data_IF_825114593507
#
_entry.id   IF_825114593507
#
_cell.length_a   1.000
_cell.length_b   1.000
_cell.length_c   1.000
_cell.angle_alpha   90.00
_cell.angle_beta   90.00
_cell.angle_gamma   90.00
#
_symmetry.space_group_name_H-M   'P 1'
#
loop_
_entity.id
_entity.type
_entity.pdbx_description
1 polymer ?
#
# COMPACT_ATOMS: atom_id res chain seq x y z
N UNK A 1 -34.87 -11.70 -5.83
CA UNK A 1 -34.99 -10.07 -5.42
C UNK A 1 -33.72 -9.38 -4.57
N UNK A 2 -33.33 -8.34 -5.27
CA UNK A 2 -32.43 -7.41 -4.62
C UNK A 2 -33.12 -7.34 -3.51
N UNK A 3 -32.47 -7.17 -2.50
CA UNK A 3 -32.41 -7.23 -1.06
C UNK A 3 -32.42 -5.67 -0.66
N UNK A 4 -33.22 -4.73 -0.02
CA UNK A 4 -33.30 -2.68 -0.22
C UNK A 4 -32.47 -2.72 1.57
N UNK A 5 -32.00 -2.03 1.30
CA UNK A 5 -31.38 -1.29 2.46
C UNK A 5 -31.96 0.29 3.13
N UNK A 6 -31.83 0.13 4.23
CA UNK A 6 -32.16 1.76 4.94
C UNK A 6 -30.97 2.59 5.49
N UNK A 7 -30.83 3.68 5.32
CA UNK A 7 -29.65 4.36 5.92
C UNK A 7 -29.76 5.76 6.06
N UNK A 8 -28.89 7.14 6.64
CA UNK A 8 -28.29 7.96 6.84
C UNK A 8 -27.67 8.77 5.87
N UNK A 9 -28.33 9.73 4.75
CA UNK A 9 -27.48 10.48 4.24
C UNK A 9 -26.20 10.74 5.46
N UNK A 10 -25.20 10.79 5.03
CA UNK A 10 -24.31 11.71 5.58
C UNK A 10 -23.29 13.03 5.31
N UNK A 11 -22.92 12.66 3.95
CA UNK A 11 -22.27 13.86 3.04
C UNK A 11 -22.83 14.06 1.80
N UNK A 12 -22.81 15.10 1.08
CA UNK A 12 -22.88 15.36 -0.26
C UNK A 12 -21.82 16.56 -1.22
N UNK A 13 -21.56 15.84 -1.99
CA UNK A 13 -20.42 16.51 -3.20
C UNK A 13 -21.33 16.47 -4.21
N UNK A 14 -20.46 17.47 -5.11
CA UNK A 14 -21.13 17.55 -6.73
C UNK A 14 -21.78 16.60 -7.25
N UNK A 15 -20.88 15.21 -7.53
CA UNK A 15 -21.01 14.17 -8.47
C UNK A 15 -21.83 12.73 -7.20
N UNK A 16 -21.46 12.34 -6.30
CA UNK A 16 -21.83 11.82 -4.87
C UNK A 16 -21.84 11.56 -3.18
N UNK A 17 -22.49 11.00 -3.12
CA UNK A 17 -23.24 10.95 -1.89
C UNK A 17 -22.55 9.49 -0.64
N UNK A 18 -22.71 10.04 0.45
CA UNK A 18 -22.43 8.76 1.13
C UNK A 18 -23.32 9.20 2.01
N UNK A 19 -23.86 7.27 2.13
CA UNK A 19 -24.79 6.65 3.22
C UNK A 19 -24.07 6.05 4.21
N UNK A 20 -24.28 6.13 5.62
CA UNK A 20 -24.24 5.22 6.90
C UNK A 20 -25.34 4.64 6.67
N UNK A 21 -24.89 3.26 6.72
CA UNK A 21 -26.40 2.20 7.68
C UNK A 21 -25.75 1.21 8.37
N UNK A 22 -26.86 0.31 8.91
CA UNK A 22 -26.14 -0.66 10.18
C UNK A 22 -27.10 -1.83 9.39
N UNK A 23 -25.95 -2.71 9.74
CA UNK A 23 -26.00 -3.91 8.94
C UNK A 23 -25.98 -4.76 9.92
N UNK A 24 -26.42 -5.55 10.86
CA UNK A 24 -26.06 -6.72 11.84
C UNK A 24 -25.32 -5.90 12.98
N UNK A 25 -25.66 -4.88 13.28
CA UNK A 25 -25.09 -4.39 14.16
C UNK A 25 -23.94 -3.55 13.80
N UNK A 26 -23.54 -3.33 13.09
CA UNK A 26 -22.47 -2.49 12.29
C UNK A 26 -22.51 -1.87 11.72
N UNK A 27 -21.91 -0.21 11.56
CA UNK A 27 -22.17 0.64 10.64
C UNK A 27 -21.10 0.52 9.65
N UNK A 28 -21.73 0.98 8.42
CA UNK A 28 -21.00 0.89 7.28
C UNK A 28 -21.33 2.11 6.61
N UNK A 29 -20.60 2.52 5.27
CA UNK A 29 -20.75 3.91 5.07
C UNK A 29 -20.45 3.41 2.87
N UNK A 30 -21.52 3.90 2.26
CA UNK A 30 -21.88 3.14 1.07
C UNK A 30 -21.41 4.72 0.22
N UNK A 31 -21.08 4.51 -1.12
CA UNK A 31 -21.32 5.70 -2.12
C UNK A 31 -22.64 5.70 -2.86
N UNK A 32 -23.41 6.52 -3.31
CA UNK A 32 -24.14 6.98 -4.48
C UNK A 32 -23.72 8.05 -5.46
N UNK A 33 -24.18 7.67 -6.62
CA UNK A 33 -24.19 9.08 -7.62
C UNK A 33 -24.78 10.02 -7.45
N UNK A 34 -24.39 10.85 -7.60
CA UNK A 34 -25.77 12.06 -8.03
C UNK A 34 -25.44 12.32 -9.55
N UNK A 35 -27.06 12.11 -10.13
CA UNK A 35 -26.63 12.78 -11.52
C UNK A 35 -27.65 14.01 -11.70
N UNK A 36 -27.08 14.72 -12.70
CA UNK A 36 -27.54 16.21 -13.20
C UNK A 36 -29.21 16.36 -12.72
N UNK A 37 -29.64 15.52 -12.91
CA UNK A 37 -31.44 15.33 -13.23
C UNK A 37 -31.76 15.48 -11.64
N UNK A 38 -30.63 14.65 -10.47
CA UNK A 38 -31.18 14.67 -9.03
C UNK A 38 -31.16 16.09 -8.51
N UNK A 39 -30.47 17.07 -9.22
CA UNK A 39 -30.08 18.49 -8.96
C UNK A 39 -31.13 19.44 -9.34
N UNK A 40 -31.59 20.38 -8.40
CA UNK A 40 -32.02 21.24 -8.46
C UNK A 40 -31.60 22.33 -7.86
N UNK A 41 -31.23 23.89 -8.75
CA UNK A 41 -30.85 25.06 -7.72
C UNK A 41 -29.62 24.72 -6.91
N UNK A 42 -28.64 23.51 -7.63
CA UNK A 42 -27.63 23.27 -6.86
C UNK A 42 -27.76 22.89 -5.41
N UNK A 43 -28.89 21.83 -5.59
CA UNK A 43 -29.18 21.52 -3.92
C UNK A 43 -29.59 19.69 -4.45
N UNK A 44 -29.34 19.11 -3.66
CA UNK A 44 -30.12 17.78 -3.84
C UNK A 44 -31.25 17.51 -2.76
N UNK A 45 -32.36 17.18 -3.46
CA UNK A 45 -34.05 16.84 -2.82
C UNK A 45 -33.92 15.41 -2.14
N UNK A 46 -33.08 15.39 -1.35
CA UNK A 46 -33.43 13.72 -0.51
C UNK A 46 -33.87 14.10 1.00
N UNK A 47 -34.49 12.91 1.66
CA UNK A 47 -34.89 12.93 3.03
C UNK A 47 -33.38 12.24 3.70
N UNK A 48 -33.21 13.13 4.62
CA UNK A 48 -31.91 12.08 5.66
C UNK A 48 -31.76 10.35 5.55
N UNK A 49 -32.83 9.94 5.83
CA UNK A 49 -33.01 8.92 6.07
C UNK A 49 -33.69 8.60 4.89
N UNK A 50 -32.54 7.33 3.80
CA UNK A 50 -33.22 7.08 3.00
C UNK A 50 -33.29 5.18 2.22
N UNK A 51 -33.81 4.67 1.30
CA UNK A 51 -33.71 3.51 0.77
C UNK A 51 -33.05 3.60 -0.32
N UNK A 52 -32.45 2.53 -0.15
CA UNK A 52 -31.48 2.29 -1.48
C UNK A 52 -31.35 0.91 -1.79
N UNK A 53 -30.56 0.15 -3.16
CA UNK A 53 -29.84 -1.39 -3.15
C UNK A 53 -28.60 -1.27 -3.48
N UNK A 54 -27.93 -2.37 -2.96
CA UNK A 54 -26.66 -2.52 -3.37
C UNK A 54 -26.29 -2.94 -4.50
N UNK A 55 -25.15 -2.76 -5.42
CA UNK A 55 -24.70 -3.55 -6.52
C UNK A 55 -23.29 -3.56 -5.98
N UNK A 56 -22.57 -4.32 -6.57
CA UNK A 56 -21.24 -4.54 -6.40
C UNK A 56 -20.52 -4.08 -8.31
N UNK A 57 -20.10 -3.05 -7.90
CA UNK A 57 -19.14 -2.34 -9.52
C UNK A 57 -17.59 -2.34 -8.92
N UNK A 58 -16.98 -2.99 -10.24
CA UNK A 58 -15.72 -3.52 -10.47
C UNK A 58 -15.04 -1.73 -10.81
N UNK A 59 -14.28 -1.10 -9.87
CA UNK A 59 -13.55 -0.05 -10.34
C UNK A 59 -12.11 -0.10 -10.21
N UNK A 60 -11.15 -0.42 -11.19
CA UNK A 60 -10.53 -1.03 -11.35
C UNK A 60 -9.88 -2.45 -10.81
N UNK A 61 -8.65 -2.96 -10.01
CA UNK A 61 -8.83 -4.58 -9.87
C UNK A 61 -9.24 -4.45 -8.33
N UNK A 62 -10.19 -3.64 -8.07
CA UNK A 62 -10.89 -4.05 -6.67
C UNK A 62 -12.63 -3.99 -6.98
N UNK A 63 -13.36 -4.53 -6.16
CA UNK A 63 -14.72 -4.51 -6.09
C UNK A 63 -15.51 -4.21 -5.10
N UNK A 64 -16.28 -2.64 -5.45
CA UNK A 64 -16.99 -2.09 -4.33
C UNK A 64 -18.52 -1.95 -4.67
N UNK A 65 -19.06 -1.92 -2.87
CA UNK A 65 -20.50 -1.77 -3.16
C UNK A 65 -21.09 -0.52 -3.29
N UNK A 66 -21.48 0.07 -4.13
CA UNK A 66 -22.46 1.19 -4.37
C UNK A 66 -23.72 1.10 -4.33
N UNK A 67 -24.35 1.87 -3.85
CA UNK A 67 -25.66 2.01 -3.81
C UNK A 67 -26.71 2.86 -4.38
N UNK A 68 -27.61 2.08 -5.36
CA UNK A 68 -28.37 2.94 -6.38
C UNK A 68 -29.45 2.86 -5.91
N UNK A 69 -30.94 3.47 -7.11
CA UNK A 69 -31.83 3.86 -6.71
C UNK A 69 -32.26 4.06 -5.24
N UNK A 70 -31.71 4.90 -4.65
CA UNK A 70 -31.66 5.98 -3.45
C UNK A 70 -33.03 6.83 -4.24
N UNK A 71 -33.65 6.55 -2.97
CA UNK A 71 -35.00 7.35 -2.52
C UNK A 71 -35.50 7.70 -1.19
N UNK A 72 -36.16 8.73 -0.75
CA UNK A 72 -36.50 9.27 0.14
C UNK A 72 -37.42 8.26 1.11
N UNK A 73 -36.97 7.99 2.58
CA UNK A 73 -38.03 7.06 3.54
C UNK A 73 -39.28 7.59 3.55
N UNK A 74 -39.44 9.13 3.90
CA UNK A 74 -40.73 9.85 3.95
C UNK A 74 -40.33 10.73 2.82
N UNK A 75 -41.93 11.03 1.94
CA UNK A 75 -41.71 12.33 0.90
C UNK A 75 -41.86 13.17 1.58
N UNK A 76 -42.36 13.29 3.05
CA UNK A 76 -42.84 14.54 3.29
C UNK A 76 -41.57 14.71 4.09
N UNK A 77 -40.45 14.69 4.47
CA UNK A 77 -39.37 15.07 5.26
C UNK A 77 -37.93 15.20 4.22
N UNK A 78 -38.49 15.92 2.96
CA UNK A 78 -36.95 16.25 2.67
C UNK A 78 -36.55 16.94 3.06
N UNK A 79 -34.94 17.06 3.17
CA UNK A 79 -34.18 18.10 3.22
C UNK A 79 -32.85 18.26 2.10
N UNK A 80 -33.30 19.52 1.81
CA UNK A 80 -32.27 20.52 0.95
C UNK A 80 -31.08 19.84 1.34
N UNK A 81 -30.07 18.86 0.39
CA UNK A 81 -28.67 19.15 0.78
C UNK A 81 -27.80 19.85 0.06
N UNK A 82 -27.64 21.26 0.64
CA UNK A 82 -26.17 21.84 -0.46
C UNK A 82 -25.43 20.89 -1.21
N UNK A 83 -25.47 20.93 -2.40
CA UNK A 83 -23.79 20.41 -2.72
C UNK A 83 -22.70 21.33 -2.77
N UNK A 84 -21.75 20.86 -2.36
CA UNK A 84 -20.52 21.09 -2.01
C UNK A 84 -19.79 21.57 -3.25
N UNK A 85 -19.08 22.67 -3.69
CA UNK A 85 -18.90 22.59 -5.08
C UNK A 85 -17.27 22.91 -4.49
N UNK A 86 -16.50 22.96 -5.62
CA UNK A 86 -14.69 23.46 -5.60
C UNK A 86 -14.79 24.32 -5.95
N UNK A 87 -14.41 25.25 -4.79
CA UNK A 87 -13.88 26.88 -5.32
C UNK A 87 -13.05 26.62 -6.99
N UNK A 88 -13.61 27.67 -7.49
CA UNK A 88 -12.55 27.84 -8.83
C UNK A 88 -11.00 27.81 -9.06
N UNK A 89 -10.55 28.77 -7.69
CA UNK A 89 -9.10 28.50 -7.65
C UNK A 89 -8.47 27.54 -7.37
N UNK A 90 -9.28 27.02 -6.77
CA UNK A 90 -9.29 24.87 -6.49
C UNK A 90 -8.83 24.50 -7.46
N UNK A 91 -9.20 24.77 -8.87
CA UNK A 91 -9.58 23.87 -10.20
C UNK A 91 -7.92 24.22 -10.88
N UNK A 92 -7.37 25.25 -10.71
CA UNK A 92 -6.56 25.28 -11.34
C UNK A 92 -5.14 24.13 -11.05
N UNK A 93 -4.95 24.69 -9.74
CA UNK A 93 -4.30 23.45 -8.64
C UNK A 93 -4.51 22.50 -8.12
N UNK A 94 -4.49 20.83 -8.89
CA UNK A 94 -4.91 19.96 -8.27
C UNK A 94 -4.08 19.95 -7.13
N UNK A 95 -3.13 19.76 -6.30
CA UNK A 95 -2.41 19.51 -5.35
C UNK A 95 -3.01 20.32 -4.36
N UNK A 96 -2.99 21.35 -4.32
CA UNK A 96 -3.90 22.50 -3.64
C UNK A 96 -5.49 21.94 -3.28
N UNK A 97 -6.12 22.01 -3.82
CA UNK A 97 -7.45 21.26 -4.09
C UNK A 97 -6.60 20.17 -3.19
N UNK A 98 -6.21 19.14 -3.07
CA UNK A 98 -6.36 18.11 -2.47
C UNK A 98 -5.68 18.21 -1.07
N UNK A 99 -4.55 18.91 -1.08
CA UNK A 99 -3.89 19.24 0.11
C UNK A 99 -5.11 20.49 1.37
N UNK A 100 -5.43 21.09 0.82
CA UNK A 100 -6.82 22.01 1.52
C UNK A 100 -7.85 21.39 1.90
N UNK A 101 -8.38 20.04 0.89
CA UNK A 101 -9.42 19.53 1.53
C UNK A 101 -9.12 18.02 2.63
N UNK A 102 -7.88 18.08 2.89
CA UNK A 102 -7.71 16.24 3.06
C UNK A 102 -7.02 17.75 4.56
N UNK A 103 -6.14 18.38 5.00
CA UNK A 103 -5.56 19.01 6.19
C UNK A 103 -6.51 19.78 6.54
N UNK A 104 -7.67 20.72 6.02
CA UNK A 104 -8.95 21.06 6.59
C UNK A 104 -8.27 22.87 6.52
N UNK A 105 -7.21 22.94 5.55
CA UNK A 105 -6.34 24.70 6.20
C UNK A 105 -6.77 25.15 4.58
N UNK A 106 -6.88 26.73 4.86
CA UNK A 106 -7.23 27.30 4.29
C UNK A 106 -6.01 28.50 3.78
N UNK A 107 -5.12 28.54 4.88
CA UNK A 107 -3.89 29.34 4.77
C UNK A 107 -3.17 28.72 3.50
N UNK A 108 -2.32 29.85 2.54
CA UNK A 108 -1.65 29.29 1.64
C UNK A 108 -0.07 28.82 2.12
N UNK A 109 0.37 29.87 2.93
CA UNK A 109 1.88 29.11 3.69
C UNK A 109 1.98 27.80 4.32
N UNK A 110 0.80 27.39 5.01
CA UNK A 110 0.56 26.26 5.55
C UNK A 110 0.64 25.13 4.68
N UNK A 111 -0.10 25.26 3.58
CA UNK A 111 -0.57 24.87 2.30
C UNK A 111 1.08 24.39 1.66
N UNK A 112 1.74 25.55 1.59
CA UNK A 112 2.58 25.27 0.37
C UNK A 112 3.71 24.58 1.61
N UNK A 113 3.62 24.75 3.06
CA UNK A 113 4.84 23.64 3.52
C UNK A 113 4.19 22.25 3.84
N UNK A 114 3.41 22.13 3.55
CA UNK A 114 2.70 20.80 3.70
C UNK A 114 3.19 20.14 2.54
N UNK A 115 3.12 20.52 1.51
CA UNK A 115 3.23 20.40 -0.19
C UNK A 115 4.77 20.19 -0.05
N UNK A 116 5.21 21.05 0.52
CA UNK A 116 6.95 20.72 0.67
C UNK A 116 7.48 19.77 1.31
N UNK A 117 7.15 19.25 2.62
CA UNK A 117 7.35 18.44 3.31
C UNK A 117 6.49 17.19 2.51
N UNK A 118 5.53 16.90 2.16
CA UNK A 118 5.27 15.53 1.27
C UNK A 118 6.23 15.39 0.03
N UNK A 119 6.72 16.50 -0.58
CA UNK A 119 7.60 16.16 -1.34
C UNK A 119 8.91 15.15 -1.02
N UNK A 120 9.00 16.13 0.50
CA UNK A 120 10.23 15.26 0.82
C UNK A 120 10.19 13.82 1.40
N UNK A 121 8.99 13.57 1.97
CA UNK A 121 8.70 12.60 2.43
C UNK A 121 8.83 11.36 1.49
N UNK A 122 7.89 11.67 0.24
CA UNK A 122 8.37 10.75 -0.90
C UNK A 122 9.70 10.72 -1.67
N UNK A 123 10.56 11.75 -1.69
CA UNK A 123 12.23 11.92 -2.06
C UNK A 123 12.65 10.77 -1.56
N UNK A 124 12.74 10.70 0.46
CA UNK A 124 13.25 9.23 1.17
C UNK A 124 12.87 8.35 1.00
N UNK A 125 11.05 8.16 0.80
CA UNK A 125 10.74 7.26 0.17
C UNK A 125 11.21 6.63 -0.70
N UNK A 126 11.93 7.00 -1.81
CA UNK A 126 11.59 6.40 -3.11
C UNK A 126 13.57 6.25 -2.53
N UNK A 127 14.09 6.79 -1.93
CA UNK A 127 15.52 6.35 -1.57
C UNK A 127 15.47 5.23 -0.66
N UNK A 128 15.00 4.96 0.02
CA UNK A 128 14.59 3.46 0.81
C UNK A 128 14.04 2.77 -0.17
N UNK A 129 13.18 3.06 -0.82
CA UNK A 129 12.28 1.59 -1.55
C UNK A 129 13.60 1.13 -2.52
N UNK A 130 14.53 2.28 -3.55
CA UNK A 130 15.33 1.97 -4.18
C UNK A 130 16.50 1.24 -3.33
N UNK A 131 17.05 1.63 -1.68
CA UNK A 131 17.88 0.86 -0.99
C UNK A 131 17.40 -1.08 -0.94
N UNK A 132 16.29 -1.01 -0.96
CA UNK A 132 15.88 -2.28 -0.81
C UNK A 132 15.37 -3.33 -1.82
N UNK A 133 15.03 -2.09 -3.06
CA UNK A 133 15.25 -3.16 -4.30
C UNK A 133 16.81 -3.75 -4.59
N UNK A 134 18.02 -2.59 -4.32
CA UNK A 134 19.26 -3.04 -4.63
C UNK A 134 19.78 -4.44 -3.55
N UNK A 135 19.04 -3.72 -2.38
CA UNK A 135 19.60 -5.32 -0.74
C UNK A 135 19.35 -6.55 -1.18
N UNK A 136 18.12 -6.76 -1.54
CA UNK A 136 17.06 -7.84 -2.77
C UNK A 136 17.84 -8.80 -3.55
N UNK A 137 18.22 -7.61 -4.64
CA UNK A 137 19.23 -7.90 -5.72
C UNK A 137 20.64 -8.60 -5.20
N UNK A 138 21.17 -8.20 -4.30
CA UNK A 138 22.50 -8.45 -3.96
C UNK A 138 22.09 -9.87 -3.25
N UNK A 139 21.12 -10.31 -2.41
CA UNK A 139 20.87 -10.91 -1.36
C UNK A 139 20.48 -12.27 -2.29
N UNK A 140 19.83 -12.31 -3.44
CA UNK A 140 19.34 -13.49 -4.44
C UNK A 140 20.96 -14.00 -5.52
N UNK A 141 21.59 -12.78 -5.34
CA UNK A 141 22.82 -13.25 -5.61
C UNK A 141 23.74 -13.95 -4.79
N UNK A 142 23.75 -13.45 -3.39
CA UNK A 142 24.35 -13.76 -2.47
C UNK A 142 24.33 -15.32 -2.15
N UNK A 143 23.11 -15.38 -1.97
CA UNK A 143 22.53 -16.60 -1.40
C UNK A 143 22.69 -18.12 -2.77
N UNK A 144 22.81 -17.61 -3.81
CA UNK A 144 23.13 -17.68 -5.17
C UNK A 144 24.68 -18.64 -4.88
N UNK A 145 25.42 -17.71 -4.63
CA UNK A 145 26.90 -17.86 -4.52
C UNK A 145 26.97 -19.20 -3.68
N UNK A 146 26.36 -18.65 -2.70
CA UNK A 146 26.58 -19.33 -1.35
C UNK A 146 26.44 -21.22 -1.16
N UNK A 147 24.85 -21.40 -2.21
CA UNK A 147 24.58 -22.26 -2.05
C UNK A 147 24.96 -23.26 -3.14
N UNK A 148 25.51 -22.39 -4.11
CA UNK A 148 26.29 -22.79 -5.55
C UNK A 148 24.89 -23.38 -6.93
N UNK A 149 23.93 -22.53 -6.38
CA UNK A 149 23.16 -22.51 -7.75
C UNK A 149 23.38 -21.59 -8.70
N UNK A 150 22.70 -22.58 -9.93
CA UNK A 150 23.90 -21.82 -10.78
C UNK A 150 22.89 -20.98 -11.80
N UNK A 151 23.39 -20.14 -12.44
CA UNK A 151 22.18 -18.92 -12.57
C UNK A 151 21.21 -19.40 -14.14
N UNK A 152 21.72 -20.57 -14.63
CA UNK A 152 21.31 -21.82 -15.87
C UNK A 152 20.02 -22.80 -14.69
N UNK A 153 19.80 -22.55 -13.54
CA UNK A 153 18.93 -24.17 -12.63
C UNK A 153 17.75 -22.56 -12.82
N UNK A 154 18.35 -21.37 -11.96
CA UNK A 154 17.20 -20.23 -11.65
C UNK A 154 16.03 -19.66 -13.50
N UNK A 155 17.18 -19.85 -14.22
CA UNK A 155 16.07 -19.59 -15.43
C UNK A 155 15.41 -20.46 -15.88
N UNK A 156 15.68 -21.81 -15.81
CA UNK A 156 15.16 -22.58 -16.06
C UNK A 156 13.90 -22.75 -15.32
N UNK A 157 13.83 -22.52 -13.49
CA UNK A 157 12.90 -22.58 -13.08
C UNK A 157 11.90 -21.07 -13.67
N UNK A 158 12.44 -19.90 -13.77
CA UNK A 158 11.59 -19.37 -13.89
C UNK A 158 10.88 -19.19 -15.45
N UNK A 159 11.20 -19.93 -15.83
CA UNK A 159 10.58 -20.21 -17.64
C UNK A 159 9.44 -21.14 -17.32
N UNK A 160 9.59 -21.79 -16.16
CA UNK A 160 8.45 -23.56 -15.78
C UNK A 160 6.85 -22.27 -15.46
N UNK A 161 6.70 -20.93 -15.06
CA UNK A 161 6.01 -20.18 -14.66
C UNK A 161 5.69 -19.29 -15.68
N UNK A 162 4.69 -19.19 -16.43
CA UNK A 162 4.09 -18.22 -17.31
C UNK A 162 4.37 -16.75 -17.10
N UNK A 163 3.77 -16.53 -15.69
CA UNK A 163 4.14 -14.98 -15.59
C UNK A 163 5.35 -14.83 -15.39
N UNK A 164 6.17 -15.45 -14.70
CA UNK A 164 7.85 -14.89 -15.22
C UNK A 164 8.45 -15.53 -16.17
N UNK A 165 7.92 -16.60 -16.85
CA UNK A 165 8.44 -16.49 -18.63
C UNK A 165 8.46 -15.23 -19.39
N UNK A 166 7.29 -14.61 -19.13
CA UNK A 166 7.32 -13.46 -20.26
C UNK A 166 7.95 -12.42 -19.49
N UNK A 167 8.05 -11.96 -17.93
CA UNK A 167 9.27 -11.53 -17.69
C UNK A 167 10.94 -11.67 -18.28
N UNK A 168 11.23 -12.97 -17.59
CA UNK A 168 12.51 -13.26 -18.33
C UNK A 168 12.70 -13.46 -20.10
N UNK A 169 11.76 -13.37 -21.03
CA UNK A 169 11.80 -13.04 -22.35
C UNK A 169 12.06 -11.70 -22.48
N UNK A 170 11.37 -10.70 -21.97
CA UNK A 170 11.03 -9.65 -21.83
C UNK A 170 12.81 -8.89 -21.26
N UNK A 171 13.20 -9.79 -20.21
CA UNK A 171 14.69 -9.33 -19.72
C UNK A 171 15.76 -9.35 -20.81
N UNK A 172 15.83 -10.58 -21.19
CA UNK A 172 16.83 -11.30 -22.43
C UNK A 172 16.73 -10.45 -23.49
N UNK A 173 15.73 -9.92 -23.92
CA UNK A 173 15.48 -9.01 -24.94
C UNK A 173 16.17 -7.61 -25.10
N UNK A 174 15.96 -7.05 -23.85
CA UNK A 174 16.61 -5.98 -22.96
C UNK A 174 18.07 -6.19 -23.30
N UNK A 175 18.52 -7.45 -22.45
CA UNK A 175 20.13 -7.92 -22.14
C UNK A 175 20.62 -7.40 -23.51
N UNK A 176 19.78 -8.00 -24.53
CA UNK A 176 20.78 -8.59 -25.90
C UNK A 176 21.00 -7.20 -26.57
N UNK A 177 19.70 -5.56 -26.30
CA UNK A 177 19.83 -4.97 -26.74
C UNK A 177 20.65 -3.82 -26.58
N UNK A 178 20.70 -4.20 -25.15
CA UNK A 178 21.44 -2.89 -24.36
C UNK A 178 22.69 -2.93 -23.81
N UNK A 179 23.08 -4.17 -23.87
CA UNK A 179 24.68 -4.74 -24.02
C UNK A 179 25.10 -5.47 -24.70
N UNK A 180 24.76 -5.19 -26.06
CA UNK A 180 25.47 -5.55 -26.94
C UNK A 180 26.71 -4.41 -27.71
N UNK A 181 28.30 -5.03 -27.47
CA UNK A 181 29.22 -4.32 -27.63
C UNK A 181 29.65 -3.97 -26.36
N UNK A 182 29.41 -3.85 -25.12
CA UNK A 182 29.67 -3.12 -24.43
C UNK A 182 30.55 -3.98 -23.38
N UNK A 183 31.49 -3.94 -22.35
CA UNK A 183 32.02 -4.71 -21.35
C UNK A 183 31.67 -5.95 -20.87
N UNK A 184 30.56 -5.76 -20.86
CA UNK A 184 29.48 -6.59 -19.95
C UNK A 184 29.31 -7.75 -21.41
N UNK A 185 29.16 -7.91 -22.19
CA UNK A 185 28.57 -8.50 -23.20
C UNK A 185 29.96 -10.08 -23.43
N UNK A 186 31.08 -9.51 -22.49
CA UNK A 186 31.88 -10.72 -22.36
C UNK A 186 31.47 -11.91 -21.21
N UNK A 187 30.36 -11.75 -20.64
CA UNK A 187 30.34 -12.00 -19.67
C UNK A 187 28.61 -12.78 -20.14
N UNK A 188 28.29 -12.82 -21.19
CA UNK A 188 27.41 -13.54 -21.58
C UNK A 188 27.59 -14.70 -22.52
N UNK A 189 26.85 -15.73 -21.99
CA UNK A 189 26.88 -17.41 -22.95
C UNK A 189 26.17 -16.95 -24.00
N UNK A 190 26.63 -16.64 -25.13
CA UNK A 190 25.44 -16.68 -26.65
C UNK A 190 25.99 -17.70 -27.37
N UNK A 191 24.24 -18.34 -28.28
CA UNK A 191 24.59 -19.24 -29.30
C UNK A 191 24.08 -18.46 -30.61
N UNK A 192 24.22 -19.56 -31.64
CA UNK A 192 23.98 -18.75 -33.01
C UNK A 192 22.72 -19.18 -33.43
N UNK A 193 21.64 -18.21 -33.56
CA UNK A 193 20.53 -18.47 -33.89
C UNK A 193 20.11 -19.16 -35.84
N UNK A 194 19.85 -20.43 -35.17
CA UNK A 194 19.80 -21.42 -36.34
C UNK A 194 18.77 -20.85 -37.64
N UNK A 195 17.97 -19.84 -37.10
CA UNK A 195 17.19 -19.53 -38.35
C UNK A 195 17.81 -17.78 -39.22
N UNK A 196 18.95 -17.09 -38.26
CA UNK A 196 19.54 -15.95 -39.02
C UNK A 196 20.47 -15.64 -38.33
N UNK A 197 21.57 -16.32 -39.15
CA UNK A 197 22.71 -15.78 -38.86
C UNK A 197 23.62 -14.39 -38.77
N UNK A 198 22.92 -13.47 -38.68
CA UNK A 198 23.08 -12.27 -38.49
C UNK A 198 22.71 -12.00 -37.08
N UNK A 199 22.36 -12.72 -36.30
CA UNK A 199 21.50 -12.76 -34.87
C UNK A 199 22.14 -13.86 -33.95
N UNK A 200 21.88 -13.69 -32.45
CA UNK A 200 22.68 -14.45 -31.05
C UNK A 200 21.45 -15.00 -30.40
N UNK A 201 21.03 -15.93 -30.15
CA UNK A 201 21.01 -16.47 -29.14
C UNK A 201 21.53 -16.45 -27.78
N UNK A 202 20.49 -15.77 -26.60
CA UNK A 202 21.23 -15.07 -25.20
C UNK A 202 21.03 -17.03 -24.65
N UNK A 203 22.00 -17.71 -24.17
CA UNK A 203 21.89 -18.70 -23.37
C UNK A 203 21.45 -18.19 -21.76
N UNK A 204 22.88 -17.42 -21.28
CA UNK A 204 23.04 -17.15 -19.75
C UNK A 204 23.56 -15.77 -20.24
N UNK A 205 23.19 -15.37 -18.58
CA UNK A 205 23.74 -13.95 -18.30
C UNK A 205 23.98 -13.93 -16.86
N UNK A 206 25.30 -13.57 -16.31
CA UNK A 206 25.05 -13.36 -15.23
C UNK A 206 24.21 -12.76 -14.13
N UNK A 207 23.77 -13.30 -13.10
CA UNK A 207 22.41 -13.13 -12.55
C UNK A 207 22.25 -12.16 -11.88
N UNK A 208 22.86 -11.42 -11.43
CA UNK A 208 23.11 -9.45 -10.96
C UNK A 208 22.98 -9.16 -12.46
N UNK A 209 23.35 -9.03 -13.42
CA UNK A 209 23.10 -8.20 -14.74
C UNK A 209 21.53 -8.44 -14.96
N UNK A 210 21.29 -9.83 -15.03
CA UNK A 210 19.33 -10.64 -15.35
C UNK A 210 18.86 -9.60 -14.52
N UNK A 211 19.14 -9.40 -13.41
CA UNK A 211 18.44 -8.51 -11.99
C UNK A 211 18.63 -7.11 -12.52
N UNK A 212 19.23 -6.22 -12.65
CA UNK A 212 19.35 -5.49 -12.98
C UNK A 212 18.20 -4.41 -14.00
N UNK A 213 18.20 -5.45 -14.94
CA UNK A 213 17.00 -5.40 -15.87
C UNK A 213 15.71 -5.39 -15.55
N UNK A 214 15.29 -5.63 -13.89
CA UNK A 214 14.24 -5.96 -13.37
C UNK A 214 13.66 -4.23 -12.95
N UNK A 215 11.88 -4.56 -13.34
CA UNK A 215 11.09 -3.22 -12.57
C UNK A 215 11.03 -3.98 -11.05
N UNK A 216 10.90 -3.22 -10.33
CA UNK A 216 10.42 -3.42 -8.81
C UNK A 216 9.62 -5.02 -8.71
N UNK A 217 8.26 -4.24 -9.55
CA UNK A 217 7.09 -5.79 -9.91
C UNK A 217 7.50 -6.53 -10.57
N UNK A 218 8.54 -6.72 -11.19
CA UNK A 218 8.96 -7.90 -12.07
C UNK A 218 9.66 -8.95 -11.10
N UNK A 219 10.64 -7.89 -10.15
CA UNK A 219 11.25 -8.52 -9.21
C UNK A 219 10.78 -8.94 -8.06
N UNK A 220 9.96 -8.41 -7.53
CA UNK A 220 8.77 -9.35 -6.86
C UNK A 220 8.08 -10.13 -6.87
N UNK A 221 8.07 -10.60 -8.62
CA UNK A 221 7.09 -11.62 -9.05
C UNK A 221 8.22 -12.86 -9.67
N UNK A 222 9.67 -12.72 -9.62
CA UNK A 222 10.69 -13.51 -9.82
C UNK A 222 11.12 -13.50 -8.54
N UNK A 223 11.41 -12.68 -7.17
CA UNK A 223 11.78 -13.50 -5.98
C UNK A 223 10.22 -14.35 -5.31
N UNK A 224 9.18 -14.24 -5.51
CA UNK A 224 8.41 -14.81 -4.89
C UNK A 224 8.08 -16.68 -5.82
N UNK A 225 8.96 -16.58 -6.86
CA UNK A 225 8.98 -18.25 -7.49
C UNK A 225 10.56 -18.46 -7.16
N UNK A 226 11.52 -17.66 -6.68
CA UNK A 226 12.98 -18.14 -6.52
C UNK A 226 12.60 -18.38 -5.21
N UNK A 227 12.03 -17.81 -3.95
CA UNK A 227 11.44 -18.17 -2.47
C UNK A 227 11.14 -19.82 -2.51
N UNK A 228 9.79 -19.79 -3.32
CA UNK A 228 9.03 -21.12 -3.58
C UNK A 228 9.44 -22.09 -3.73
N UNK A 229 10.50 -21.85 -4.96
CA UNK A 229 10.75 -23.21 -5.96
C UNK A 229 12.51 -23.46 -5.91
N UNK A 230 13.60 -22.25 -5.64
CA UNK A 230 14.78 -22.64 -5.67
C UNK A 230 15.80 -22.17 -4.32
N UNK A 231 15.05 -21.42 -3.36
CA UNK A 231 15.22 -21.79 -1.93
C UNK A 231 14.75 -22.10 -1.04
N UNK A 232 14.05 -22.67 -1.45
CA UNK A 232 12.74 -23.35 -0.20
C UNK A 232 13.54 -24.36 0.44
N UNK A 233 14.26 -25.04 0.01
CA UNK A 233 15.73 -26.14 1.04
C UNK A 233 16.51 -25.33 1.67
N UNK A 234 16.63 -24.01 1.89
CA UNK A 234 17.49 -23.09 2.86
C UNK A 234 16.75 -22.22 3.34
N UNK A 235 15.17 -22.83 3.47
CA UNK A 235 14.68 -22.10 4.69
C UNK A 235 14.74 -22.34 6.38
N UNK A 236 15.57 -21.21 6.73
CA UNK A 236 15.80 -21.52 8.32
C UNK A 236 16.93 -21.86 8.38
N UNK A 237 18.41 -22.62 7.37
CA UNK A 237 19.70 -22.33 7.24
C UNK A 237 20.05 -21.24 6.53
N UNK A 238 19.80 -20.02 5.54
CA UNK A 238 20.30 -19.10 5.32
C UNK A 238 19.54 -17.92 5.70
N UNK A 239 19.77 -16.81 6.39
CA UNK A 239 19.14 -16.06 7.54
C UNK A 239 19.25 -15.05 6.35
N UNK A 240 19.59 -14.96 5.16
CA UNK A 240 19.14 -14.14 3.87
C UNK A 240 18.22 -14.60 3.51
N UNK A 241 17.91 -16.26 3.12
CA UNK A 241 16.69 -16.68 2.65
C UNK A 241 15.49 -17.03 3.60
N UNK A 242 16.15 -16.57 4.84
CA UNK A 242 14.87 -16.62 5.69
C UNK A 242 14.30 -15.02 5.57
N UNK A 243 14.97 -13.83 5.72
CA UNK A 243 14.61 -12.75 5.37
C UNK A 243 13.63 -12.69 4.13
N UNK A 244 14.10 -13.20 2.91
CA UNK A 244 13.75 -13.25 1.29
C UNK A 244 12.46 -13.50 1.52
N UNK A 245 12.07 -14.88 2.40
CA UNK A 245 10.90 -15.71 2.47
C UNK A 245 10.18 -14.90 3.31
N UNK A 246 10.55 -14.30 4.23
CA UNK A 246 9.31 -13.53 5.26
C UNK A 246 8.64 -12.20 4.64
N UNK A 247 9.79 -11.53 3.38
CA UNK A 247 8.95 -10.40 2.54
C UNK A 247 9.14 -10.06 1.54
N UNK A 248 8.77 -11.45 0.80
CA UNK A 248 8.33 -11.99 -0.55
C UNK A 248 6.68 -11.61 -1.19
N UNK A 249 5.62 -11.75 -0.24
CA UNK A 249 4.79 -11.34 -0.56
C UNK A 249 4.43 -9.39 -0.60
N UNK A 250 4.96 -9.28 0.65
CA UNK A 250 4.76 -7.52 0.96
C UNK A 250 5.85 -6.83 -0.17
N UNK A 251 6.83 -7.34 -0.67
CA UNK A 251 7.49 -6.62 -1.51
C UNK A 251 6.88 -6.61 -2.66
N UNK A 252 6.49 -7.21 -3.43
CA UNK A 252 5.38 -6.90 -4.06
C UNK A 252 4.15 -5.77 -4.32
N UNK A 253 4.12 -5.20 -2.65
CA UNK A 253 2.84 -4.08 -2.76
C UNK A 253 4.34 -2.89 -3.11
N UNK A 254 5.25 -2.93 -2.82
CA UNK A 254 6.25 -1.76 -2.63
C UNK A 254 5.81 -0.88 -4.08
N UNK A 255 5.24 -1.54 -5.22
CA UNK A 255 5.33 -0.90 -6.64
C UNK A 255 3.97 0.02 -6.31
N UNK A 256 3.29 0.15 -5.61
CA UNK A 256 2.38 1.24 -5.78
C UNK A 256 3.19 2.72 -5.13
N UNK A 257 3.50 2.72 -3.54
CA UNK A 257 4.07 3.53 -2.92
C UNK A 257 5.76 4.76 -3.78
N UNK A 258 5.97 3.21 -4.45
CA UNK A 258 7.04 3.95 -5.35
C UNK A 258 6.83 4.42 -6.56
N UNK A 259 5.82 4.38 -7.13
CA UNK A 259 5.23 5.05 -8.30
C UNK A 259 4.54 6.56 -7.87
N UNK A 260 4.03 6.33 -6.60
CA UNK A 260 3.46 7.48 -6.12
C UNK A 260 4.36 8.37 -5.60
N UNK A 261 5.54 8.00 -4.92
CA UNK A 261 6.69 8.84 -4.67
C UNK A 261 7.16 9.48 -5.97
N UNK A 262 7.08 8.48 -7.17
CA UNK A 262 7.98 9.38 -8.13
C UNK A 262 7.28 9.92 -9.29
N UNK A 263 5.60 9.73 -8.73
CA UNK A 263 5.12 10.64 -9.67
C UNK A 263 4.36 12.05 -8.81
N UNK A 264 3.50 12.98 -9.73
CA UNK A 264 2.95 14.09 -9.02
C UNK A 264 2.07 13.83 -8.06
N UNK A 265 1.82 13.00 -7.53
CA UNK A 265 0.76 12.80 -6.95
C UNK A 265 0.88 12.98 -4.94
N UNK A 266 -0.15 13.84 -4.39
CA UNK A 266 0.15 13.71 -2.89
C UNK A 266 0.37 12.31 -2.38
N UNK A 267 1.35 11.83 -1.50
CA UNK A 267 1.45 10.99 -0.98
C UNK A 267 0.96 10.45 0.60
N UNK A 268 0.92 11.44 1.67
CA UNK A 268 0.08 11.33 2.61
C UNK A 268 -1.34 10.87 2.27
N UNK A 269 -1.71 12.19 1.77
CA UNK A 269 -3.45 11.78 1.36
C UNK A 269 -3.79 10.50 0.84
N UNK A 270 -2.50 9.83 0.17
CA UNK A 270 -2.94 8.75 -0.57
C UNK A 270 -2.93 7.66 0.21
N UNK A 271 -2.38 7.63 1.33
CA UNK A 271 -1.92 6.93 2.87
C UNK A 271 -2.84 7.05 3.69
N UNK A 272 -3.60 8.37 3.64
CA UNK A 272 -4.50 8.47 4.81
C UNK A 272 -5.94 8.60 4.38
N UNK A 273 -6.62 9.17 3.17
CA UNK A 273 -7.54 10.02 2.83
C UNK A 273 -8.38 9.05 2.25
N UNK A 274 -9.43 8.14 3.07
CA UNK A 274 -10.30 7.45 2.67
C UNK A 274 -11.04 7.58 1.07
N UNK A 275 -11.06 8.73 1.21
CA UNK A 275 -12.13 9.78 0.49
C UNK A 275 -10.99 10.20 -1.01
N UNK A 276 -9.75 10.14 -0.43
CA UNK A 276 -8.51 10.63 -1.79
C UNK A 276 -8.88 9.82 -3.57
N UNK A 277 -8.89 8.49 -2.83
CA UNK A 277 -9.21 7.38 -3.93
C UNK A 277 -10.36 6.09 -3.46
N UNK A 278 -11.64 6.72 -3.65
CA UNK A 278 -12.65 5.52 -2.85
C UNK A 278 -12.89 4.54 -3.63
N UNK A 279 -12.41 4.29 -4.68
CA UNK A 279 -12.53 3.54 -5.89
C UNK A 279 -11.36 1.92 -5.66
N UNK A 280 -10.48 2.39 -4.43
CA UNK A 280 -9.57 1.75 -4.26
C UNK A 280 -9.88 0.84 -2.48
N UNK A 281 -10.86 1.62 -1.70
CA UNK A 281 -11.30 1.13 -0.90
C UNK A 281 -12.44 -0.09 -1.04
N UNK A 282 -12.20 -1.70 -1.28
CA UNK A 282 -12.73 -2.39 -1.20
C UNK A 282 -14.28 -2.67 -0.02
N UNK A 283 -14.15 -1.83 0.97
CA UNK A 283 -15.61 -1.25 1.75
C UNK A 283 -15.01 0.00 2.15
N UNK A 284 -16.06 1.02 1.96
CA UNK A 284 -16.00 2.44 2.23
C UNK A 284 -16.38 2.13 3.54
N UNK A 285 -15.54 1.78 4.57
CA UNK A 285 -15.56 1.43 6.58
C UNK A 285 -17.10 0.11 6.33
N UNK A 286 -16.40 -0.91 5.88
CA UNK A 286 -16.67 -1.70 6.82
C UNK A 286 -15.78 -2.84 7.43
N UNK A 287 -15.23 -2.87 8.19
CA UNK A 287 -13.53 -3.40 8.87
C UNK A 287 -14.37 -4.53 9.83
N UNK A 288 -16.20 -4.92 9.67
CA UNK A 288 -16.46 -6.05 10.23
C UNK A 288 -16.92 -6.59 9.55
N UNK A 289 -16.79 -8.23 9.96
CA UNK A 289 -16.90 -9.33 9.28
C UNK A 289 -18.30 -9.63 8.26
N UNK A 290 -19.66 -9.00 8.56
CA UNK A 290 -20.89 -9.28 7.84
C UNK A 290 -20.85 -8.71 6.41
N UNK A 291 -20.44 -7.59 6.17
CA UNK A 291 -20.24 -6.81 4.72
C UNK A 291 -18.30 -6.98 3.85
N UNK A 292 -18.82 -7.50 3.39
CA UNK A 292 -17.27 -7.79 2.26
C UNK A 292 -18.78 -7.64 1.29
N UNK A 293 -17.68 -6.76 0.24
CA UNK A 293 -17.79 -6.40 -1.21
C UNK A 293 -15.98 -6.84 -1.96
N UNK A 294 -15.71 -7.40 -1.48
CA UNK A 294 -14.59 -7.87 -2.18
C UNK A 294 -13.69 -8.76 -1.90
N UNK A 295 -12.41 -9.31 -2.10
CA UNK A 295 -11.24 -10.39 -1.61
C UNK A 295 -10.82 -10.21 -0.28
N UNK A 296 -11.01 -11.40 0.30
CA UNK A 296 -10.57 -11.74 1.84
C UNK A 296 -9.33 -10.94 2.12
N UNK A 297 -9.05 -10.46 2.70
CA UNK A 297 -7.75 -9.64 3.38
C UNK A 297 -7.07 -10.76 4.29
N UNK A 298 -8.32 -11.80 4.74
CA UNK A 298 -7.20 -12.64 5.63
C UNK A 298 -6.38 -13.36 4.63
N UNK A 299 -6.12 -13.47 3.42
CA UNK A 299 -5.39 -14.22 2.59
C UNK A 299 -3.85 -13.57 2.87
N UNK A 300 -3.80 -12.43 3.17
CA UNK A 300 -2.75 -11.80 3.27
C UNK A 300 -1.50 -12.19 4.89
N UNK A 301 -0.16 -12.70 4.16
CA UNK A 301 0.43 -13.24 5.54
C UNK A 301 0.54 -12.53 6.89
N UNK A 302 0.56 -11.33 6.53
CA UNK A 302 0.57 -10.49 7.58
C UNK A 302 -0.89 -9.73 8.33
N UNK A 303 -2.18 -10.46 7.90
CA UNK A 303 -3.17 -10.07 8.09
C UNK A 303 -3.13 -10.83 10.02
N UNK A 304 -3.08 -11.98 10.17
CA UNK A 304 -2.83 -13.31 11.36
C UNK A 304 -1.84 -12.52 12.63
N UNK A 305 -0.96 -12.09 12.05
CA UNK A 305 0.32 -11.48 12.93
C UNK A 305 0.32 -9.90 13.21
N UNK A 306 -0.43 -9.48 12.69
CA UNK A 306 -0.69 -7.74 12.55
C UNK A 306 -2.49 -8.33 13.67
N UNK A 307 -2.80 -8.33 13.38
CA UNK A 307 -4.46 -8.81 14.35
C UNK A 307 -4.17 -9.65 16.04
N UNK A 308 -3.05 -10.97 15.79
CA UNK A 308 -2.74 -11.36 17.04
C UNK A 308 -1.97 -10.29 18.17
N UNK A 309 -1.06 -9.66 17.11
CA UNK A 309 0.19 -9.10 18.03
C UNK A 309 -1.17 -7.51 18.50
N UNK A 310 -1.93 -6.90 18.16
CA UNK A 310 -2.85 -5.76 18.06
C UNK A 310 -3.51 -6.14 19.20
N UNK A 311 -3.88 -7.55 19.69
CA UNK A 311 -4.99 -8.26 20.74
C UNK A 311 -3.90 -8.00 21.86
N UNK A 312 -2.62 -8.44 21.90
CA UNK A 312 -1.90 -8.52 22.91
C UNK A 312 -1.31 -7.14 23.20
N UNK A 313 -1.01 -5.88 22.13
CA UNK A 313 -1.16 -4.99 22.95
C UNK A 313 -2.21 -4.18 23.39
N UNK A 314 -2.98 -4.48 23.03
CA UNK A 314 -5.02 -3.92 23.82
C UNK A 314 -5.17 -4.64 24.72
N UNK A 315 -4.91 -5.92 25.04
CA UNK A 315 -4.89 -6.10 26.40
C UNK A 315 -3.90 -5.66 27.79
N UNK A 316 -2.44 -5.17 27.15
CA UNK A 316 -1.67 -4.29 27.70
C UNK A 316 -1.88 -2.52 27.95
N UNK A 317 -3.03 -2.48 27.28
CA UNK A 317 -3.31 -0.99 27.30
C UNK A 317 -2.11 0.03 26.68
N UNK A 318 -1.84 -0.53 25.68
CA UNK A 318 -0.46 -0.06 24.81
C UNK A 318 -1.27 0.61 23.24
N UNK A 319 -2.01 -0.23 22.99
CA UNK A 319 -2.97 0.00 21.42
C UNK A 319 -3.35 1.25 21.30
N UNK A 320 -3.38 2.11 20.20
CA UNK A 320 -3.64 3.45 20.13
C UNK A 320 -5.13 3.89 20.69
N UNK A 321 -5.66 2.56 19.65
CA UNK A 321 -7.23 2.77 19.20
C UNK A 321 -7.96 1.62 20.20
N UNK A 322 -9.36 1.55 20.74
CA UNK A 322 -9.71 0.84 21.65
C UNK A 322 -11.46 0.60 21.31
N UNK A 323 -11.77 -0.53 20.20
CA UNK A 323 -12.79 -0.82 19.46
C UNK A 323 -13.41 -1.71 20.30
N UNK A 324 -14.07 -1.33 21.83
CA UNK A 324 -15.15 -2.60 22.32
C UNK A 324 -14.60 -3.93 22.85
N UNK A 325 -13.37 -4.05 22.22
CA UNK A 325 -12.94 -5.72 22.68
C UNK A 325 -11.53 -5.85 22.00
N UNK A 326 -10.94 -6.95 22.18
CA UNK A 326 -9.51 -7.44 21.95
C UNK A 326 -9.73 -8.10 20.74
N UNK A 327 -10.47 -8.96 20.30
CA UNK A 327 -10.48 -9.68 19.07
C UNK A 327 -11.10 -8.47 18.26
N UNK A 328 -12.09 -7.59 18.52
CA UNK A 328 -12.67 -6.33 17.30
C UNK A 328 -11.97 -5.48 17.06
N UNK A 329 -10.62 -4.99 17.74
CA UNK A 329 -9.35 -4.47 18.03
C UNK A 329 -8.77 -4.82 16.84
N UNK A 330 -8.12 -6.22 17.35
CA UNK A 330 -7.32 -6.39 16.34
C UNK A 330 -7.72 -7.04 14.74
N UNK A 331 -9.05 -7.33 15.35
CA UNK A 331 -9.58 -7.31 13.47
C UNK A 331 -9.84 -6.18 12.85
N UNK A 332 -10.25 -4.84 13.53
CA UNK A 332 -10.55 -3.60 12.70
C UNK A 332 -8.62 -3.61 12.31
N UNK A 333 -7.70 -3.32 13.11
CA UNK A 333 -6.58 -2.88 12.94
C UNK A 333 -5.67 -3.67 11.44
N UNK A 334 -6.50 -4.85 11.51
CA UNK A 334 -5.41 -5.42 10.21
C UNK A 334 -6.05 -5.15 9.08
N UNK A 335 -7.55 -5.31 9.59
CA UNK A 335 -8.21 -4.70 7.91
C UNK A 335 -8.09 -3.18 7.58
N UNK A 336 -8.26 -2.35 8.34
CA UNK A 336 -7.60 -0.73 8.24
C UNK A 336 -6.58 -1.27 7.77
N UNK A 337 -5.75 -1.18 7.93
CA UNK A 337 -4.21 -1.50 7.00
C UNK A 337 -4.17 -2.26 5.83
N UNK A 338 -4.64 -3.17 5.54
CA UNK A 338 -4.95 -4.05 4.33
C UNK A 338 -5.59 -4.12 3.21
N UNK A 339 -6.93 -3.26 3.54
CA UNK A 339 -7.89 -3.34 2.41
C UNK A 339 -7.77 -1.51 1.73
N UNK A 340 -6.74 -0.55 2.30
CA UNK A 340 -6.62 0.42 1.15
C UNK A 340 -5.00 0.03 0.63
N UNK A 341 -4.74 -0.03 -0.76
CA UNK A 341 -3.75 -0.55 -1.29
C UNK A 341 -2.81 0.16 -1.12
N UNK A 342 -2.40 1.61 -1.26
CA UNK A 342 -1.67 2.17 -0.54
C UNK A 342 -0.80 2.62 0.76
N UNK A 343 -1.98 2.61 1.64
CA UNK A 343 -1.64 1.92 3.26
C UNK A 343 -0.38 1.05 3.25
N UNK A 344 -1.73 -0.44 2.72
CA UNK A 344 -0.60 -1.14 2.99
C UNK A 344 0.67 -1.28 2.47
N UNK A 345 0.88 -0.85 1.56
CA UNK A 345 1.60 -0.30 0.51
C UNK A 345 3.02 0.38 1.36
N UNK A 346 2.42 1.64 2.30
CA UNK A 346 3.31 2.33 2.78
C UNK A 346 3.75 1.32 4.32
N UNK A 347 2.85 0.70 4.76
CA UNK A 347 2.92 -0.51 5.48
C UNK A 347 3.49 -1.58 5.22
N UNK A 348 3.84 -2.32 4.27
CA UNK A 348 4.51 -2.89 3.52
C UNK A 348 6.00 -2.76 3.51
N UNK A 349 6.23 -0.85 3.03
CA UNK A 349 7.19 -0.77 3.17
C UNK A 349 8.08 -0.58 4.66
N UNK A 350 7.70 0.02 5.21
CA UNK A 350 8.20 -0.22 6.56
C UNK A 350 8.49 -1.22 7.57
N UNK A 351 7.57 -2.34 7.37
CA UNK A 351 7.87 -3.73 7.87
C UNK A 351 9.08 -4.49 7.43
N UNK A 352 9.52 -4.27 5.55
CA UNK A 352 10.73 -4.28 5.24
C UNK A 352 11.89 -4.19 5.79
N UNK A 353 11.54 -2.46 6.19
CA UNK A 353 12.67 -1.80 5.98
C UNK A 353 13.19 -2.20 7.48
N UNK A 354 12.23 -2.18 8.55
CA UNK A 354 12.73 -2.60 9.79
C UNK A 354 12.70 -3.68 10.10
N UNK A 355 12.49 -4.57 9.53
CA UNK A 355 12.81 -6.40 9.57
C UNK A 355 13.77 -6.50 9.41
N UNK A 356 14.69 -5.91 8.19
CA UNK A 356 16.15 -5.67 7.55
C UNK A 356 16.67 -5.23 8.89
N UNK A 357 16.57 -4.16 9.00
CA UNK A 357 17.35 -3.66 10.57
C UNK A 357 17.72 -4.30 11.28
N UNK A 358 16.40 -5.30 12.05
CA UNK A 358 16.49 -5.90 13.00
C UNK A 358 16.97 -7.56 12.97
N UNK A 359 16.81 -7.73 11.69
CA UNK A 359 17.40 -9.19 11.19
C UNK A 359 18.93 -8.88 11.48
N UNK A 360 19.17 -7.33 10.46
CA UNK A 360 20.86 -7.31 10.11
C UNK A 360 21.26 -6.33 10.85
N UNK A 361 21.47 -6.46 12.44
CA UNK A 361 21.31 -4.55 13.22
C UNK A 361 22.86 -4.63 12.87
N UNK A 362 23.70 -5.98 13.11
CA UNK A 362 25.29 -5.49 12.84
C UNK A 362 25.92 -4.37 11.78
N UNK A 363 25.08 -4.63 10.65
CA UNK A 363 25.25 -4.18 9.16
C UNK A 363 24.73 -3.13 8.97
N UNK A 364 23.68 -2.89 9.53
CA UNK A 364 22.66 -1.38 9.10
C UNK A 364 22.58 -0.65 10.37
N UNK A 365 23.21 -1.00 11.80
CA UNK A 365 22.79 0.15 12.50
C UNK A 365 22.42 1.86 12.14
N UNK A 366 23.90 2.58 11.16
CA UNK A 366 23.73 3.55 11.01
C UNK A 366 22.62 4.43 9.74
N UNK A 367 22.64 2.91 8.85
CA UNK A 367 21.36 3.49 8.38
C UNK A 367 20.15 3.37 8.54
N UNK A 368 19.45 2.54 9.65
CA UNK A 368 18.75 2.47 10.68
C UNK A 368 18.57 3.76 11.23
N UNK A 369 19.61 4.08 11.94
CA UNK A 369 19.21 5.77 12.43
C UNK A 369 19.34 6.81 11.46
N UNK A 370 20.06 6.52 10.34
CA UNK A 370 19.77 7.85 8.70
C UNK A 370 18.19 7.46 8.39
N UNK A 371 17.26 6.40 8.41
CA UNK A 371 16.19 5.71 8.30
C UNK A 371 15.41 6.34 8.88
N UNK A 372 15.56 7.02 10.36
CA UNK A 372 14.72 7.19 11.64
C UNK A 372 14.57 8.86 11.14
N UNK A 373 15.89 9.32 11.37
CA UNK A 373 16.33 10.47 11.28
C UNK A 373 15.07 11.17 9.79
N UNK A 374 15.14 10.83 8.15
CA UNK A 374 14.48 10.98 7.50
C UNK A 374 13.03 11.33 7.50
N UNK A 375 12.60 10.30 8.46
CA UNK A 375 11.07 10.11 9.26
C UNK A 375 10.58 10.63 10.09
N UNK A 376 11.73 11.23 11.02
CA UNK A 376 11.47 12.28 12.19
C UNK A 376 10.16 13.02 12.03
N UNK A 377 10.07 13.89 10.68
CA UNK A 377 8.79 14.17 10.78
C UNK A 377 7.44 13.53 10.63
N UNK A 378 7.39 12.59 10.18
CA UNK A 378 6.37 11.40 9.89
C UNK A 378 5.96 10.42 10.82
N UNK A 379 6.98 9.91 11.21
CA UNK A 379 6.71 8.74 12.29
C UNK A 379 7.60 8.84 13.80
N UNK A 380 6.41 9.44 15.03
CA UNK A 380 7.15 9.59 15.71
C UNK A 380 7.94 8.60 16.86
N UNK A 381 9.45 9.01 17.17
CA UNK A 381 10.46 8.21 17.70
C UNK A 381 10.40 8.87 18.66
N UNK A 382 10.53 7.90 19.89
CA UNK A 382 10.52 8.01 21.25
C UNK A 382 11.33 9.04 22.15
N UNK A 383 11.92 9.40 20.92
CA UNK A 383 13.75 10.60 22.17
C UNK A 383 13.12 12.10 21.83
N UNK A 384 12.42 12.50 20.96
CA UNK A 384 12.38 14.01 20.64
C UNK A 384 11.22 15.57 21.33
N UNK A 385 10.42 14.50 22.24
CA UNK A 385 9.68 15.08 22.69
C UNK A 385 9.45 17.13 22.70
N UNK A 386 10.86 17.32 23.11
CA UNK A 386 10.87 18.48 23.41
C UNK A 386 11.41 19.52 21.91
N UNK A 387 11.28 18.84 21.24
CA UNK A 387 11.54 19.73 19.59
C UNK A 387 10.44 19.59 18.86
N UNK A 388 9.30 18.83 18.85
CA UNK A 388 8.36 18.35 18.20
C UNK A 388 6.99 18.76 18.17
N UNK A 389 6.50 20.11 18.62
CA UNK A 389 5.26 20.48 18.68
C UNK A 389 5.13 22.09 17.53
N UNK A 390 6.47 21.72 17.17
CA UNK A 390 6.42 22.87 15.64
C UNK A 390 6.20 22.28 14.80
N UNK A 391 6.46 21.23 14.31
CA UNK A 391 6.23 20.63 12.89
C UNK A 391 4.92 20.14 12.06
N UNK A 392 4.82 20.38 11.16
CA UNK A 392 3.21 20.46 10.32
C UNK A 392 2.67 19.57 10.37
N UNK A 393 2.98 18.28 10.11
CA UNK A 393 2.44 16.93 10.03
C UNK A 393 1.86 16.87 11.92
N UNK A 394 2.51 17.31 13.01
CA UNK A 394 2.11 17.18 14.31
C UNK A 394 0.67 17.99 14.48
N UNK A 395 0.75 19.49 13.82
CA UNK A 395 -0.25 20.00 13.80
C UNK A 395 -1.60 19.82 12.64
N UNK A 396 -1.73 19.22 11.49
CA UNK A 396 -2.65 19.17 10.98
C UNK A 396 -2.71 17.72 10.66
N UNK A 397 -3.91 17.61 9.94
CA UNK A 397 -5.76 18.24 10.24
C UNK A 397 -5.36 18.49 12.03
N UNK A 398 -5.73 19.57 12.75
CA UNK A 398 -5.70 19.94 13.77
C UNK A 398 -6.91 18.66 14.59
N UNK A 399 -7.60 18.18 13.72
CA UNK A 399 -8.72 17.15 14.81
C UNK A 399 -7.98 15.72 15.09
N UNK A 400 -7.04 15.74 13.42
CA UNK A 400 -5.92 14.27 13.99
C UNK A 400 -4.48 14.24 13.40
N UNK A 401 -3.89 14.62 14.11
CA UNK A 401 -2.56 15.54 13.32
C UNK A 401 -1.72 14.03 12.94
N UNK A 402 -1.66 14.37 11.50
CA UNK A 402 -0.93 13.19 10.21
C UNK A 402 0.18 11.98 11.27
N UNK A 403 0.89 13.08 12.24
CA UNK A 403 1.80 11.85 12.52
C UNK A 403 1.17 10.99 13.30
N UNK A 404 0.17 10.72 14.05
CA UNK A 404 -1.02 10.45 15.10
C UNK A 404 -1.75 9.23 14.00
N UNK A 405 -2.20 9.74 13.56
CA UNK A 405 -3.11 9.00 11.76
C UNK A 405 -1.87 8.16 11.37
N UNK A 406 -0.72 7.83 10.94
CA UNK A 406 0.71 6.98 10.75
C UNK A 406 1.11 6.26 12.15
N UNK A 407 0.86 7.09 13.01
CA UNK A 407 1.24 5.89 14.12
C UNK A 407 0.27 4.74 14.38
N UNK A 408 -0.86 5.49 14.38
CA UNK A 408 -2.39 4.53 14.42
C UNK A 408 -2.00 3.25 13.87
N UNK A 409 -1.57 2.70 12.57
CA UNK A 409 -1.13 1.74 12.26
C UNK A 409 0.39 0.97 11.70
N UNK A 410 1.16 2.16 12.03
CA UNK A 410 2.70 1.49 12.53
C UNK A 410 3.51 1.17 13.85
N UNK A 411 2.53 1.64 15.01
CA UNK A 411 3.11 1.75 16.24
C UNK A 411 3.82 -0.19 16.54
N UNK A 412 3.13 -0.88 15.83
CA UNK A 412 3.35 -2.32 16.30
C UNK A 412 4.81 -2.42 15.40
N UNK A 413 5.04 -2.06 14.33
CA UNK A 413 6.61 -2.30 13.68
C UNK A 413 7.57 -1.49 14.25
N UNK A 414 7.69 -0.81 15.13
CA UNK A 414 8.91 0.02 16.29
C UNK A 414 8.69 -0.93 17.36
N UNK A 415 8.20 -2.30 17.29
CA UNK A 415 8.64 -3.21 18.30
C UNK A 415 9.24 -4.28 18.22
N UNK A 416 10.40 -4.93 18.30
CA UNK A 416 10.96 -5.99 17.84
C UNK A 416 10.09 -7.16 17.98
N UNK A 417 9.29 -7.69 19.03
CA UNK A 417 8.79 -8.21 19.81
C UNK A 417 7.88 -8.60 18.29
N UNK A 418 7.38 -8.14 17.52
CA UNK A 418 6.75 -8.13 16.47
C UNK A 418 7.10 -8.52 15.81
N UNK A 419 8.46 -8.95 14.71
CA UNK A 419 9.06 -9.91 14.00
C UNK A 419 9.48 -11.02 14.21
N UNK A 420 9.34 -11.21 15.71
CA UNK A 420 9.46 -12.93 16.02
C UNK A 420 8.18 -13.11 16.28
N UNK A 421 7.00 -12.64 16.37
CA UNK A 421 6.15 -13.27 16.10
C UNK A 421 5.50 -13.46 14.71
N UNK A 422 5.80 -12.44 13.49
CA UNK A 422 5.81 -12.73 12.08
C UNK A 422 6.78 -14.18 11.86
N UNK A 423 7.97 -14.25 12.23
CA UNK A 423 8.51 -15.80 12.28
C UNK A 423 7.55 -16.55 12.30
N UNK A 424 7.04 -16.76 13.56
CA UNK A 424 6.74 -17.65 14.40
C UNK A 424 5.03 -18.14 13.33
N UNK A 425 4.22 -16.94 13.02
CA UNK A 425 2.91 -17.43 12.83
C UNK A 425 2.87 -17.42 11.18
N UNK A 426 3.62 -16.86 9.90
CA UNK A 426 4.34 -16.88 8.73
C UNK A 426 4.83 -18.13 8.15
N UNK A 427 3.66 -19.37 8.26
CA UNK A 427 4.50 -20.46 7.73
C UNK A 427 4.06 -21.06 6.52
#
# INVERSE_FOLDING_TARGET
>A
MSKTYTGSIVEVHHNYGIISMNENGFNAKVLFYIFPDMISQNTLQLSKEVSFKLANKDIRDGAMKLAYSVSSKNLNDKKTFILKNAKPDYLENYNNFIYRKFYEVDNPDIIEELISQDKYIKEVTLKWILFIERTVKDYIVKISINNHISSKDIYECLKQNNQTNQIHNKINKKIKKDYLFRNEFELLDIDRDAQNDQNFILKNAPLALYLEETTIDELGKILRVLVASVFSGFINKDVHVTFLYHIHTMFLELSKIRNASAHGNPLIPLILDLTFMPSELYDLKSVFPGFNSGKDVSDWELFEPIRFYTRQLTKCGIAPMYHGGLQLTGLYTAKYILINPARRSFFAFIFIINYLFAEFSDEYTLLSDEFYLDFINLIPLKENENQMSTKIFMQYPSSNPTTNQIASFTYFLLNPQFFSICNALIR
#
